data_IF_413212243157
#
_entry.id   IF_413212243157
#
_cell.length_a   1.000
_cell.length_b   1.000
_cell.length_c   1.000
_cell.angle_alpha   90.00
_cell.angle_beta   90.00
_cell.angle_gamma   90.00
#
_symmetry.space_group_name_H-M   'P 1'
#
loop_
_entity.id
_entity.type
_entity.pdbx_description
1 polymer ?
#
# COMPACT_ATOMS: atom_id res chain seq x y z
N UNK A 1 15.45 3.22 6.90
CA UNK A 1 14.36 3.80 7.44
C UNK A 1 14.43 2.71 9.24
N UNK A 2 13.53 3.57 10.16
CA UNK A 2 13.42 3.22 11.56
C UNK A 2 13.51 1.41 11.84
N UNK A 3 13.75 1.36 12.77
CA UNK A 3 13.06 -0.02 13.56
C UNK A 3 11.23 -0.50 13.35
N UNK A 4 10.85 0.61 13.93
CA UNK A 4 9.70 0.65 13.94
C UNK A 4 8.76 0.39 12.90
N UNK A 5 9.30 1.93 11.93
CA UNK A 5 8.42 1.91 10.82
C UNK A 5 8.89 0.91 9.67
N UNK A 6 9.76 0.25 9.97
CA UNK A 6 10.47 -1.21 9.24
C UNK A 6 9.19 -2.16 9.40
N UNK A 7 8.78 -2.49 10.51
CA UNK A 7 8.11 -3.39 11.23
C UNK A 7 6.78 -2.88 10.62
N UNK A 8 5.69 -1.33 10.70
CA UNK A 8 4.80 -1.61 9.96
C UNK A 8 4.39 -1.33 8.82
N UNK A 9 6.08 -1.41 8.35
CA UNK A 9 5.40 -1.37 6.59
C UNK A 9 5.53 -2.90 6.25
N UNK A 10 6.05 -3.33 6.96
CA UNK A 10 5.70 -4.63 7.13
C UNK A 10 4.74 -5.65 7.08
N UNK A 11 3.93 -4.59 8.19
CA UNK A 11 2.76 -5.35 8.03
C UNK A 11 1.75 -4.97 7.34
N UNK A 12 2.05 -3.60 6.88
CA UNK A 12 1.14 -3.40 5.59
C UNK A 12 1.22 -3.89 4.38
N UNK A 13 2.92 -4.58 4.07
CA UNK A 13 3.22 -5.04 3.04
C UNK A 13 2.09 -6.84 2.95
N UNK A 14 2.48 -7.15 4.18
CA UNK A 14 1.88 -8.82 4.29
C UNK A 14 0.45 -8.76 3.86
N UNK A 15 -0.41 -8.09 4.56
CA UNK A 15 -2.16 -7.34 3.94
C UNK A 15 -1.96 -6.77 2.30
N UNK A 16 -0.91 -6.17 1.73
CA UNK A 16 -1.26 -6.19 0.67
C UNK A 16 -0.77 -7.04 -0.66
N UNK A 17 -0.19 -8.11 -0.16
CA UNK A 17 0.33 -9.27 -0.76
C UNK A 17 -0.63 -10.31 -0.93
N UNK A 18 -1.74 -10.23 0.49
CA UNK A 18 -2.34 -11.59 0.04
C UNK A 18 -3.47 -10.13 0.99
N UNK A 19 -4.24 -9.78 0.08
CA UNK A 19 -5.33 -9.07 0.46
C UNK A 19 -7.09 -9.84 0.40
N UNK A 20 -7.64 -9.64 1.65
CA UNK A 20 -8.64 -10.44 1.51
C UNK A 20 -10.19 -10.65 0.96
N UNK A 21 -10.35 -11.49 0.34
CA UNK A 21 -11.64 -11.80 0.04
C UNK A 21 -13.10 -11.23 0.38
N UNK A 22 -12.99 -9.37 0.20
CA UNK A 22 -14.66 -8.80 0.48
C UNK A 22 -15.10 -7.73 0.30
N UNK A 23 -16.20 -7.38 0.70
CA UNK A 23 -16.60 -6.61 -0.08
C UNK A 23 -16.21 -4.92 0.30
N UNK A 24 -15.73 -4.96 1.82
CA UNK A 24 -15.13 -3.61 2.32
C UNK A 24 -13.63 -3.65 2.31
N UNK A 25 -13.14 -4.89 1.00
CA UNK A 25 -11.55 -4.21 0.70
C UNK A 25 -11.12 -2.91 0.19
N UNK A 26 -12.02 -2.03 -0.13
CA UNK A 26 -11.50 -0.75 -0.56
C UNK A 26 -11.50 0.20 0.66
N UNK A 27 -12.38 0.41 1.67
CA UNK A 27 -12.18 0.76 2.71
C UNK A 27 -11.34 0.38 3.89
N UNK A 28 -10.82 -0.73 3.96
CA UNK A 28 -9.75 -1.02 4.35
C UNK A 28 -8.32 -0.72 3.62
N UNK A 29 -8.40 -1.29 2.20
CA UNK A 29 -7.51 -0.40 1.96
C UNK A 29 -6.49 0.53 2.11
N UNK A 30 -7.79 1.64 1.93
CA UNK A 30 -7.87 3.23 2.24
C UNK A 30 -6.69 3.25 3.14
N UNK A 31 -7.32 2.62 4.66
CA UNK A 31 -6.33 2.84 6.09
C UNK A 31 -4.98 2.12 5.55
N UNK A 32 -5.00 1.01 4.96
CA UNK A 32 -3.04 0.57 4.83
C UNK A 32 -2.52 1.28 4.19
N UNK A 33 -3.19 2.09 2.84
CA UNK A 33 -2.14 2.67 1.86
C UNK A 33 -1.73 4.28 2.47
N UNK A 34 -3.06 5.42 3.22
CA UNK A 34 -2.63 6.30 3.79
C UNK A 34 -1.58 6.05 4.94
N UNK A 35 -2.03 5.02 5.92
CA UNK A 35 -0.56 4.23 7.09
C UNK A 35 0.42 4.37 6.11
N UNK A 36 0.98 3.63 5.21
CA UNK A 36 2.20 3.68 3.93
C UNK A 36 2.93 4.91 4.11
N UNK A 37 1.80 5.87 3.34
CA UNK A 37 2.43 7.19 3.04
C UNK A 37 2.85 7.58 4.19
N UNK A 38 1.75 8.01 4.93
CA UNK A 38 2.47 8.85 6.18
C UNK A 38 4.01 8.10 6.91
N UNK A 39 4.26 7.15 6.86
CA UNK A 39 5.57 6.75 7.40
C UNK A 39 6.39 6.57 5.96
N UNK A 40 6.32 6.24 4.72
CA UNK A 40 7.43 6.57 3.42
C UNK A 40 8.01 7.54 3.16
N UNK A 41 6.92 8.70 3.70
CA UNK A 41 7.23 10.24 3.05
C UNK A 41 8.52 11.06 3.62
N UNK A 42 8.88 10.39 4.79
CA UNK A 42 10.06 10.60 5.38
C UNK A 42 11.06 10.07 5.22
N UNK A 43 10.57 8.94 3.93
CA UNK A 43 12.00 8.10 2.91
C UNK A 43 12.11 8.44 1.79
N UNK A 44 13.27 9.36 1.43
CA UNK A 44 13.45 9.86 -0.31
C UNK A 44 13.74 8.84 -1.35
N UNK A 45 14.28 7.44 -0.29
CA UNK A 45 14.37 6.07 -1.16
C UNK A 45 13.03 5.96 -1.46
N UNK A 46 11.98 5.68 -0.76
CA UNK A 46 10.88 5.24 -0.98
C UNK A 46 9.86 6.50 -2.12
N UNK A 47 10.53 7.12 -2.48
CA UNK A 47 9.50 8.42 -3.08
C UNK A 47 8.80 8.06 -4.26
N UNK A 48 9.00 6.90 -5.42
CA UNK A 48 8.41 6.67 -6.30
C UNK A 48 7.30 5.62 -5.89
N UNK A 49 7.45 5.12 -4.51
CA UNK A 49 6.58 3.67 -4.02
C UNK A 49 5.18 4.48 -3.37
N UNK A 50 5.50 5.51 -2.78
CA UNK A 50 4.83 7.13 -1.79
C UNK A 50 3.92 7.41 -3.68
N UNK A 51 4.50 7.77 -4.64
CA UNK A 51 3.72 8.36 -5.67
C UNK A 51 2.83 7.60 -6.29
N UNK A 52 2.82 6.31 -6.29
CA UNK A 52 2.21 5.00 -6.97
C UNK A 52 0.98 4.45 -5.26
N UNK A 53 1.39 4.86 -4.51
CA UNK A 53 0.34 4.30 -3.67
C UNK A 53 -0.76 5.62 -3.26
N UNK A 54 -0.04 6.69 -3.51
CA UNK A 54 -1.02 8.16 -3.73
C UNK A 54 -1.80 8.25 -4.65
N UNK A 55 -1.55 7.67 -5.83
CA UNK A 55 -2.25 7.34 -6.72
C UNK A 55 -3.46 6.61 -6.87
N UNK A 56 -3.09 5.46 -6.42
CA UNK A 56 -4.13 4.26 -6.04
C UNK A 56 -4.95 4.84 -4.99
N UNK A 57 -4.87 5.19 -3.87
CA UNK A 57 -5.31 6.19 -2.85
C UNK A 57 -6.34 6.95 -3.49
N UNK A 58 -5.94 7.89 -4.45
CA UNK A 58 -6.93 9.10 -5.26
C UNK A 58 -7.92 7.86 -6.28
N UNK A 59 -7.61 7.27 -6.72
CA UNK A 59 -8.35 5.88 -7.52
C UNK A 59 -9.17 5.49 -6.76
N UNK A 60 -8.54 4.63 -5.26
CA UNK A 60 -9.63 4.15 -4.81
C UNK A 60 -11.08 5.00 -4.13
N UNK A 61 -10.62 6.66 -3.79
CA UNK A 61 -11.66 7.40 -2.98
C UNK A 61 -12.50 7.63 -3.78
N UNK A 62 -11.97 7.77 -5.14
CA UNK A 62 -13.05 8.45 -6.54
C UNK A 62 -13.91 7.12 -6.84
N UNK A 63 -13.52 5.76 -6.41
CA UNK A 63 -13.85 4.54 -6.88
C UNK A 63 -14.09 4.53 -8.32
N UNK A 64 -12.76 4.62 -9.05
CA UNK A 64 -12.34 4.48 -9.77
C UNK A 64 -11.90 3.14 -10.39
N UNK A 65 -11.81 1.93 -9.02
CA UNK A 65 -10.93 0.92 -9.20
C UNK A 65 -11.81 0.22 -9.49
N UNK A 66 -12.39 -0.95 -10.28
CA UNK A 66 -13.10 -2.27 -10.21
C UNK A 66 -12.71 -3.10 -9.18
N UNK A 67 -13.68 -3.89 -8.22
CA UNK A 67 -13.67 -4.45 -7.49
C UNK A 67 -13.45 -5.44 -7.49
N UNK A 68 -12.91 -6.28 -8.66
CA UNK A 68 -12.09 -7.26 -9.62
C UNK A 68 -10.33 -6.99 -9.53
N UNK A 69 -10.17 -5.69 -10.41
CA UNK A 69 -8.41 -5.29 -10.44
C UNK A 69 -8.15 -4.58 -9.25
N UNK A 70 -9.11 -4.39 -8.50
CA UNK A 70 -7.96 -3.99 -6.86
C UNK A 70 -7.17 -5.03 -6.38
N UNK A 71 -8.03 -6.19 -5.93
CA UNK A 71 -7.07 -7.19 -5.30
C UNK A 71 -5.57 -7.08 -6.13
N UNK A 72 -5.26 -7.27 -7.31
CA UNK A 72 -4.07 -7.27 -8.18
C UNK A 72 -3.58 -5.78 -7.86
N UNK A 73 -4.07 -4.76 -7.90
CA UNK A 73 -3.35 -3.65 -7.89
C UNK A 73 -2.80 -3.55 -6.11
N UNK A 74 -3.69 -3.98 -5.35
CA UNK A 74 -2.83 -4.01 -4.25
C UNK A 74 -1.74 -4.74 -3.95
N UNK A 75 -1.45 -6.30 -4.35
CA UNK A 75 -0.80 -7.17 -5.05
C UNK A 75 0.35 -6.34 -5.49
N UNK A 76 0.53 -6.08 -6.52
CA UNK A 76 1.27 -5.19 -6.99
C UNK A 76 2.09 -4.07 -6.18
N UNK A 77 0.96 -3.31 -5.68
CA UNK A 77 2.26 -2.52 -4.64
C UNK A 77 2.28 -3.12 -3.11
N UNK A 78 2.00 -4.10 -2.47
CA UNK A 78 3.03 -5.23 -1.70
C UNK A 78 4.46 -5.44 -2.33
N UNK A 79 4.48 -5.80 -3.40
CA UNK A 79 5.57 -6.07 -4.16
C UNK A 79 6.56 -5.02 -4.49
N UNK A 80 6.17 -3.79 -4.47
CA UNK A 80 6.83 -2.57 -4.54
C UNK A 80 7.25 -2.24 -2.83
N UNK A 81 6.93 -2.41 -2.49
CA UNK A 81 6.82 -2.34 -0.63
C UNK A 81 8.40 -3.57 -0.34
N UNK A 82 7.65 -4.69 -0.96
CA UNK A 82 8.80 -5.70 -0.74
C UNK A 82 10.24 -5.06 -1.27
N UNK A 83 10.39 -4.36 -2.42
CA UNK A 83 11.81 -4.20 -2.55
C UNK A 83 12.36 -3.13 -1.99
N UNK A 84 11.62 -2.04 -1.04
CA UNK A 84 11.85 -1.71 -0.28
C UNK A 84 12.23 -2.04 1.18
N UNK A 85 11.60 -3.16 1.45
CA UNK A 85 11.70 -3.55 2.87
C UNK A 85 13.08 -5.11 2.79
N UNK A 86 12.67 -5.46 2.14
CA UNK A 86 14.11 -6.43 1.40
C UNK A 86 15.42 -6.17 1.88
N UNK A 87 15.54 -5.03 1.16
CA UNK A 87 17.20 -4.16 1.32
C UNK A 87 17.97 -4.30 2.40
#
# INVERSE_FOLDING_TARGET
>A
MKNEDLKKITEIKQYLLDPPVSFKLGDYAIAYLQNAIDILTAYPDAASTVENLQQTLQQLQLKNIATENLRSTLQDLGKQLSALTNR
#
